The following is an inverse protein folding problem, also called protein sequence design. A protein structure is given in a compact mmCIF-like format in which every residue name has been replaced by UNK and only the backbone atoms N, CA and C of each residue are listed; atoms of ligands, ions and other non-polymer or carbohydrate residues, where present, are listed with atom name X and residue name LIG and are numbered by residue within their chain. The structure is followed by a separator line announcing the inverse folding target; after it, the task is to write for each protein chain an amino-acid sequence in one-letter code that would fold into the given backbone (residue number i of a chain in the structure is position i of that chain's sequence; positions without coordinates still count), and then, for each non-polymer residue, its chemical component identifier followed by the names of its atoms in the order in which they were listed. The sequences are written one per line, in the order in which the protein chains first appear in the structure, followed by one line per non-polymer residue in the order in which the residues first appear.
data_IF_970902173710
#
_entry.id   IF_970902173710
#
_cell.length_a   1.000
_cell.length_b   1.000
_cell.length_c   1.000
_cell.angle_alpha   90.00
_cell.angle_beta   90.00
_cell.angle_gamma   90.00
#
_symmetry.space_group_name_H-M   'P 1'
#
loop_
_entity.id
_entity.type
_entity.pdbx_description
1 polymer ?
#
# COMPACT_ATOMS: atom_id res chain seq x y z
N UNK A 1 -47.78 -30.35 -25.09
CA UNK A 1 -47.80 -29.60 -23.88
C UNK A 1 -46.04 -29.54 -23.07
N UNK A 2 -45.66 -27.99 -23.43
CA UNK A 2 -44.41 -27.10 -23.19
C UNK A 2 -44.93 -26.36 -22.25
N UNK A 3 -44.64 -26.51 -20.52
CA UNK A 3 -44.40 -25.57 -19.86
C UNK A 3 -43.57 -24.64 -20.14
N UNK A 4 -43.63 -23.40 -20.57
CA UNK A 4 -42.79 -22.44 -20.15
C UNK A 4 -42.81 -22.05 -18.98
N UNK A 5 -41.70 -22.08 -17.61
CA UNK A 5 -41.50 -21.38 -17.42
C UNK A 5 -40.85 -19.68 -17.29
N UNK A 6 -41.53 -18.81 -17.30
CA UNK A 6 -41.59 -17.64 -17.16
C UNK A 6 -40.62 -17.12 -15.46
N UNK A 7 -39.07 -16.99 -16.07
CA UNK A 7 -37.95 -16.29 -14.34
C UNK A 7 -37.93 -14.90 -14.65
N UNK A 8 -38.89 -14.53 -13.93
CA UNK A 8 -39.30 -13.03 -13.27
C UNK A 8 -37.70 -12.60 -12.78
N UNK A 9 -36.30 -12.09 -13.19
CA UNK A 9 -35.27 -11.74 -13.12
C UNK A 9 -35.83 -10.12 -12.47
N UNK A 10 -35.62 -10.01 -11.14
CA UNK A 10 -35.65 -8.67 -10.29
C UNK A 10 -34.19 -8.69 -10.35
N UNK A 11 -34.34 -7.19 -11.41
CA UNK A 11 -33.00 -6.38 -11.27
C UNK A 11 -33.65 -5.62 -10.15
N UNK A 12 -32.50 -5.87 -9.28
CA UNK A 12 -32.25 -4.95 -8.12
C UNK A 12 -31.04 -3.91 -8.43
N UNK A 13 -31.55 -2.73 -8.97
CA UNK A 13 -30.93 -1.79 -8.92
C UNK A 13 -30.55 -0.95 -7.65
N UNK A 14 -29.73 -1.39 -7.15
CA UNK A 14 -28.91 -0.65 -6.47
C UNK A 14 -28.99 0.56 -6.49
N UNK A 15 -29.18 1.37 -5.42
CA UNK A 15 -29.14 2.94 -5.66
C UNK A 15 -27.70 3.37 -4.85
N UNK A 16 -26.65 3.35 -6.39
CA UNK A 16 -25.58 3.79 -5.55
C UNK A 16 -25.61 5.67 -4.71
N UNK A 17 -25.77 5.85 -3.74
CA UNK A 17 -25.54 6.83 -2.89
C UNK A 17 -24.08 7.67 -3.36
N UNK A 18 -24.51 8.79 -3.63
CA UNK A 18 -22.95 9.57 -4.57
C UNK A 18 -22.97 10.46 -3.02
N UNK A 19 -21.77 9.83 -2.15
CA UNK A 19 -21.26 10.86 -1.47
C UNK A 19 -20.84 11.33 -2.34
N UNK A 20 -20.88 12.74 -1.58
CA UNK A 20 -19.77 13.72 -1.92
C UNK A 20 -18.49 13.28 -1.82
N UNK A 21 -17.38 13.42 -2.72
CA UNK A 21 -16.39 12.89 -2.29
C UNK A 21 -15.70 14.67 -1.26
N UNK A 22 -15.81 14.20 0.04
CA UNK A 22 -14.87 15.48 0.84
C UNK A 22 -13.80 15.32 0.53
N UNK A 23 -13.68 16.73 0.02
CA UNK A 23 -12.23 16.89 -0.60
C UNK A 23 -11.72 17.24 0.97
N UNK A 24 -10.30 16.12 1.22
CA UNK A 24 -9.37 16.15 2.07
C UNK A 24 -9.24 17.54 1.45
N UNK A 25 -8.83 18.61 2.65
CA UNK A 25 -8.59 19.69 2.79
C UNK A 25 -6.64 19.29 2.52
N UNK A 26 -6.34 19.27 1.05
CA UNK A 26 -4.99 19.00 1.16
C UNK A 26 -4.05 20.83 0.71
N UNK A 27 -4.56 21.29 1.63
CA UNK A 27 -3.90 22.44 1.85
C UNK A 27 -2.70 22.21 1.15
N UNK A 28 -2.75 23.14 0.14
CA UNK A 28 -1.31 23.51 -0.74
C UNK A 28 -0.18 23.72 0.03
N UNK A 29 0.67 22.93 0.02
CA UNK A 29 1.81 23.94 0.69
C UNK A 29 2.30 25.08 -0.07
N UNK A 30 2.75 26.44 0.27
CA UNK A 30 3.83 27.15 -0.85
C UNK A 30 4.96 25.98 -1.62
N UNK A 31 4.52 25.70 -2.73
CA UNK A 31 5.11 24.52 -3.64
C UNK A 31 5.05 22.99 -3.09
N UNK A 32 4.09 22.46 -3.35
CA UNK A 32 4.45 20.77 -2.84
C UNK A 32 5.79 20.38 -3.85
N UNK A 33 5.97 18.86 -3.77
CA UNK A 33 7.00 17.95 -4.69
C UNK A 33 6.79 18.74 -5.65
N UNK A 34 7.99 19.08 -6.96
CA UNK A 34 8.07 18.66 -8.49
C UNK A 34 7.48 17.30 -8.85
N UNK A 35 7.50 17.68 -9.93
CA UNK A 35 7.34 16.14 -10.83
C UNK A 35 8.31 15.37 -10.71
N UNK A 36 9.56 16.01 -10.74
CA UNK A 36 10.95 15.43 -10.74
C UNK A 36 11.25 14.64 -9.26
N UNK A 37 10.74 15.13 -8.46
CA UNK A 37 10.74 14.63 -7.17
C UNK A 37 9.32 13.09 -6.56
N UNK A 38 8.62 13.70 -7.05
CA UNK A 38 7.56 12.43 -7.79
C UNK A 38 8.10 11.39 -8.08
N UNK A 39 8.60 11.51 -9.41
CA UNK A 39 8.90 10.62 -10.64
C UNK A 39 10.64 10.32 -9.32
N UNK A 40 11.43 10.39 -9.02
CA UNK A 40 12.15 9.84 -7.89
C UNK A 40 11.67 9.32 -6.82
N UNK A 41 10.85 9.62 -6.34
CA UNK A 41 9.72 8.93 -4.84
C UNK A 41 9.24 7.64 -5.87
N UNK A 42 9.00 7.62 -6.74
CA UNK A 42 8.31 6.48 -7.42
C UNK A 42 9.39 5.52 -7.26
N UNK A 43 10.25 5.84 -8.04
CA UNK A 43 11.49 5.03 -8.59
C UNK A 43 12.21 4.60 -7.95
N UNK A 44 11.82 5.33 -6.22
CA UNK A 44 12.50 4.48 -4.60
C UNK A 44 12.13 3.37 -4.44
N UNK A 45 10.21 3.39 -5.00
CA UNK A 45 9.27 2.33 -4.83
C UNK A 45 9.84 1.15 -5.81
N UNK A 46 10.18 1.25 -7.05
CA UNK A 46 10.24 0.50 -8.12
C UNK A 46 11.40 -0.44 -7.54
N UNK A 47 12.73 0.27 -7.38
CA UNK A 47 13.96 -0.53 -7.20
C UNK A 47 13.47 -1.29 -5.86
N UNK A 48 12.45 -1.11 -4.70
CA UNK A 48 12.30 -1.61 -4.20
C UNK A 48 12.13 -3.22 -4.48
N UNK A 49 10.55 -2.59 -5.20
CA UNK A 49 10.10 -4.13 -5.57
C UNK A 49 10.79 -4.91 -6.55
N UNK A 50 11.62 -4.26 -8.11
CA UNK A 50 12.77 -5.31 -8.76
C UNK A 50 13.54 -5.79 -8.09
N UNK A 51 14.19 -5.09 -7.11
CA UNK A 51 15.43 -5.77 -6.14
C UNK A 51 14.23 -7.47 -5.72
N UNK A 52 13.31 -7.34 -4.88
CA UNK A 52 12.86 -7.91 -4.02
C UNK A 52 12.46 -9.05 -5.24
N UNK A 53 11.48 -9.02 -5.98
CA UNK A 53 11.39 -9.73 -7.14
C UNK A 53 12.88 -10.69 -7.96
N UNK A 54 13.87 -10.27 -8.27
CA UNK A 54 14.75 -10.66 -8.44
C UNK A 54 15.98 -11.42 -7.32
N UNK A 55 15.55 -10.73 -6.29
CA UNK A 55 16.05 -11.83 -5.37
C UNK A 55 15.22 -13.04 -4.93
N UNK A 56 13.93 -13.23 -4.60
CA UNK A 56 12.88 -14.00 -4.61
C UNK A 56 13.46 -14.74 -5.67
N UNK A 57 13.55 -14.77 -6.80
CA UNK A 57 13.70 -15.97 -8.28
C UNK A 57 14.57 -16.03 -7.99
N UNK A 58 15.54 -15.56 -7.74
CA UNK A 58 16.93 -16.20 -7.68
C UNK A 58 17.08 -16.62 -6.06
N UNK A 59 16.77 -16.59 -5.30
CA UNK A 59 16.64 -17.67 -4.02
C UNK A 59 15.45 -19.08 -4.81
N UNK A 60 14.68 -18.90 -4.95
CA UNK A 60 13.47 -19.57 -5.01
C UNK A 60 12.93 -20.48 -6.28
N UNK A 61 13.87 -21.53 -6.93
CA UNK A 61 13.12 -21.91 -8.09
C UNK A 61 11.86 -22.39 -8.55
N UNK A 62 11.31 -22.64 -9.70
CA UNK A 62 9.87 -23.41 -9.87
C UNK A 62 9.96 -24.68 -9.38
N UNK A 63 10.63 -25.40 -8.64
CA UNK A 63 11.19 -26.79 -7.67
C UNK A 63 10.36 -26.08 -6.50
N UNK A 64 10.84 -24.94 -5.78
CA UNK A 64 10.81 -24.59 -4.60
C UNK A 64 9.30 -23.98 -4.47
N UNK A 65 8.68 -23.50 -5.85
CA UNK A 65 7.24 -23.21 -5.64
C UNK A 65 6.08 -24.54 -6.01
N UNK A 66 6.52 -25.10 -6.35
CA UNK A 66 6.03 -26.45 -6.17
C UNK A 66 5.73 -27.02 -5.12
N UNK A 67 6.75 -27.44 -4.78
CA UNK A 67 7.25 -28.02 -3.06
C UNK A 67 6.42 -27.23 -1.91
N UNK A 68 5.99 -25.62 -2.15
CA UNK A 68 5.27 -24.73 -1.26
C UNK A 68 3.82 -25.13 -1.73
N UNK A 69 3.42 -25.23 -3.02
CA UNK A 69 2.05 -25.88 -3.31
C UNK A 69 1.44 -24.93 -4.44
N UNK A 70 2.50 -24.34 -5.47
CA UNK A 70 1.96 -23.47 -6.52
C UNK A 70 2.84 -24.04 -7.36
N UNK A 71 1.89 -23.92 -8.45
CA UNK A 71 2.05 -24.61 -10.06
C UNK A 71 2.90 -23.68 -10.42
N UNK A 72 3.27 -24.30 -11.90
CA UNK A 72 4.17 -23.83 -13.04
C UNK A 72 3.98 -22.23 -13.26
N UNK A 73 2.52 -21.86 -13.53
CA UNK A 73 1.75 -20.88 -14.34
C UNK A 73 2.15 -19.49 -12.61
N UNK A 74 1.91 -20.07 -11.63
CA UNK A 74 2.55 -19.30 -10.63
C UNK A 74 3.92 -18.43 -10.99
N UNK A 75 4.84 -19.53 -10.85
CA UNK A 75 6.25 -19.41 -10.89
C UNK A 75 6.62 -18.28 -12.60
N UNK A 76 5.73 -18.88 -13.35
CA UNK A 76 5.85 -17.73 -14.77
C UNK A 76 5.18 -16.62 -14.32
N UNK A 77 4.56 -16.53 -14.39
CA UNK A 77 3.51 -14.72 -13.61
C UNK A 77 4.55 -14.63 -12.87
N UNK A 78 4.77 -14.89 -11.80
CA UNK A 78 5.94 -14.12 -10.67
C UNK A 78 7.13 -13.51 -11.96
N UNK A 79 8.08 -14.27 -12.47
CA UNK A 79 8.84 -14.05 -13.52
C UNK A 79 8.46 -12.97 -14.76
N UNK A 80 6.94 -12.54 -14.82
CA UNK A 80 6.74 -11.61 -15.41
C UNK A 80 6.14 -10.50 -14.79
N UNK A 81 5.84 -10.36 -13.60
CA UNK A 81 5.78 -9.51 -12.53
C UNK A 81 7.28 -8.70 -12.48
N UNK A 82 8.32 -9.67 -12.12
CA UNK A 82 9.55 -9.36 -11.68
C UNK A 82 9.95 -8.32 -12.95
N UNK A 83 9.55 -8.73 -14.30
CA UNK A 83 10.19 -8.31 -16.04
C UNK A 83 9.47 -7.03 -15.83
N UNK A 84 8.24 -6.64 -15.31
CA UNK A 84 8.25 -5.46 -15.16
C UNK A 84 7.79 -4.49 -14.60
N UNK A 85 8.23 -5.21 -13.47
CA UNK A 85 9.32 -4.07 -12.42
C UNK A 85 10.47 -3.56 -12.70
N UNK A 86 11.32 -3.98 -13.47
CA UNK A 86 12.68 -4.02 -13.91
C UNK A 86 12.14 -3.08 -15.44
N UNK A 87 10.80 -2.74 -15.60
CA UNK A 87 10.54 -1.99 -17.08
C UNK A 87 10.23 -0.54 -16.53
N UNK A 88 9.24 -1.06 -15.65
CA UNK A 88 8.76 0.46 -14.41
C UNK A 88 10.40 1.03 -14.03
N UNK A 89 11.39 0.71 -13.39
CA UNK A 89 12.48 0.97 -12.78
C UNK A 89 13.38 1.63 -14.49
N UNK A 90 13.36 0.81 -15.74
CA UNK A 90 14.03 1.45 -16.68
C UNK A 90 13.34 2.98 -17.39
N UNK A 91 11.62 2.65 -17.46
CA UNK A 91 11.29 3.76 -17.80
C UNK A 91 11.54 5.02 -16.80
N UNK A 92 10.97 5.11 -15.38
CA UNK A 92 11.44 6.34 -14.74
C UNK A 92 12.52 6.81 -14.75
N UNK A 93 13.62 6.07 -14.91
CA UNK A 93 14.94 6.42 -14.75
C UNK A 93 15.32 7.22 -16.30
N UNK A 94 15.13 6.30 -16.89
CA UNK A 94 14.84 7.50 -18.68
C UNK A 94 14.05 8.68 -18.75
N UNK A 95 12.74 8.47 -18.08
CA UNK A 95 11.59 9.48 -17.73
C UNK A 95 12.87 10.99 -17.21
N UNK A 96 13.30 10.41 -15.91
CA UNK A 96 14.14 11.41 -15.13
C UNK A 96 15.36 12.04 -15.51
N UNK A 97 15.96 11.29 -16.41
CA UNK A 97 17.33 12.18 -17.26
C UNK A 97 16.67 13.04 -18.00
N UNK A 98 15.62 12.33 -19.18
CA UNK A 98 15.40 13.08 -20.01
C UNK A 98 14.80 14.89 -19.47
N UNK A 99 14.19 14.78 -17.99
CA UNK A 99 13.67 15.42 -17.44
C UNK A 99 14.94 16.74 -16.96
N UNK A 100 16.07 16.06 -16.57
CA UNK A 100 17.57 16.53 -16.24
C UNK A 100 17.48 16.49 -15.27
N UNK A 101 16.80 15.41 -14.32
CA UNK A 101 17.01 15.56 -13.62
C UNK A 101 17.98 13.99 -13.08
N UNK A 102 18.88 13.45 -12.01
CA UNK A 102 19.21 12.77 -11.08
C UNK A 102 18.53 11.58 -10.79
N UNK A 103 18.50 10.56 -11.62
CA UNK A 103 17.90 9.31 -10.81
C UNK A 103 18.25 9.03 -9.80
N UNK A 104 17.31 8.30 -8.98
CA UNK A 104 17.90 7.57 -7.62
C UNK A 104 18.44 6.23 -8.22
N UNK A 105 19.02 6.02 -7.77
CA UNK A 105 19.74 4.46 -7.59
C UNK A 105 19.12 3.57 -6.63
N UNK A 106 19.17 1.81 -6.89
CA UNK A 106 18.77 1.05 -5.68
C UNK A 106 19.37 1.70 -4.47
N UNK A 107 18.65 0.99 -3.28
CA UNK A 107 18.98 0.89 -2.09
C UNK A 107 19.12 -0.32 -1.77
N UNK A 108 19.89 -0.91 -0.62
CA UNK A 108 20.16 -2.20 -0.30
C UNK A 108 19.10 -2.36 0.86
N UNK A 109 18.47 -3.72 0.89
CA UNK A 109 17.47 -4.00 1.48
C UNK A 109 17.39 -5.40 2.14
N UNK A 110 16.62 -5.26 3.18
CA UNK A 110 16.19 -6.84 4.00
C UNK A 110 14.51 -6.84 4.04
N UNK A 111 14.32 -7.91 3.15
CA UNK A 111 13.31 -8.39 3.13
C UNK A 111 12.35 -9.41 3.82
N UNK A 112 13.46 -10.11 4.52
CA UNK A 112 13.00 -11.23 5.63
C UNK A 112 12.10 -12.26 5.62
N UNK A 113 12.26 -12.78 4.56
CA UNK A 113 10.94 -14.04 3.40
C UNK A 113 12.10 -14.75 3.98
N UNK A 114 11.88 -16.29 4.03
CA UNK A 114 12.90 -17.48 4.35
C UNK A 114 12.32 -18.52 3.47
N UNK A 115 10.65 -18.36 3.18
CA UNK A 115 10.51 -19.79 1.99
C UNK A 115 9.39 -18.74 1.15
N UNK A 116 9.10 -19.82 0.38
CA UNK A 116 7.97 -19.00 -0.77
C UNK A 116 7.24 -18.22 -0.61
N UNK A 117 6.08 -18.96 0.47
CA UNK A 117 5.29 -18.57 1.01
C UNK A 117 5.12 -17.36 1.67
N UNK A 118 6.37 -17.01 2.97
CA UNK A 118 7.02 -15.68 3.12
C UNK A 118 6.94 -14.69 1.88
N UNK A 119 8.05 -15.27 1.03
CA UNK A 119 7.83 -14.29 -0.37
C UNK A 119 6.60 -13.47 -0.97
N UNK A 120 6.06 -14.33 -1.13
CA UNK A 120 4.45 -14.14 -1.63
C UNK A 120 3.53 -13.41 -0.83
N UNK A 121 3.52 -13.61 0.29
CA UNK A 121 3.20 -12.41 1.23
C UNK A 121 3.19 -11.34 1.67
N UNK A 122 5.24 -11.14 1.62
CA UNK A 122 5.68 -9.74 0.96
C UNK A 122 5.29 -9.42 0.15
N UNK A 123 5.28 -9.96 -1.03
CA UNK A 123 4.75 -10.06 -2.37
C UNK A 123 3.47 -8.78 -2.28
N UNK A 124 2.19 -10.01 -1.84
CA UNK A 124 1.06 -9.14 -1.70
C UNK A 124 0.93 -7.61 -1.04
N UNK A 125 2.13 -7.61 -0.13
CA UNK A 125 1.87 -6.41 0.75
C UNK A 125 2.87 -5.27 -0.12
N UNK A 126 3.88 -5.26 -0.47
CA UNK A 126 4.33 -4.87 -1.50
C UNK A 126 3.43 -4.24 -2.78
N UNK A 127 2.82 -4.94 -3.36
CA UNK A 127 1.88 -4.74 -4.54
C UNK A 127 1.07 -3.79 -3.78
N UNK A 128 0.14 -4.43 -2.98
CA UNK A 128 -0.92 -2.83 -2.51
C UNK A 128 -0.33 -2.08 -1.82
N UNK A 129 0.94 -2.21 -1.53
CA UNK A 129 1.53 -0.53 -1.11
C UNK A 129 2.29 0.44 -2.22
N UNK A 130 2.62 -0.49 -3.51
CA UNK A 130 2.82 -0.01 -5.05
C UNK A 130 1.67 1.03 -5.60
N UNK A 131 0.04 0.26 -5.54
CA UNK A 131 -1.03 0.85 -5.50
C UNK A 131 -1.53 1.97 -5.17
N UNK A 132 -1.13 1.58 -3.35
CA UNK A 132 -1.81 3.07 -3.28
C UNK A 132 -0.39 4.32 -3.14
N UNK A 133 0.97 3.86 -3.58
CA UNK A 133 1.66 4.76 -3.95
C UNK A 133 1.17 5.84 -5.16
N UNK A 134 1.20 4.89 -6.85
CA UNK A 134 0.72 5.34 -7.06
C UNK A 134 -0.31 6.25 -7.58
N UNK A 135 -1.69 5.85 -6.47
CA UNK A 135 -2.69 6.63 -6.73
C UNK A 135 -2.72 7.52 -5.76
N UNK A 136 -2.03 7.53 -4.50
CA UNK A 136 -1.42 8.88 -3.76
C UNK A 136 -0.93 9.22 -4.44
N UNK A 137 0.04 9.44 -5.10
CA UNK A 137 0.68 10.97 -5.90
C UNK A 137 0.07 11.10 -6.69
N UNK A 138 -0.99 10.55 -7.89
CA UNK A 138 -1.45 10.74 -8.71
C UNK A 138 -2.08 12.32 -8.56
N UNK A 139 -2.43 12.73 -7.56
CA UNK A 139 -2.80 14.49 -7.44
C UNK A 139 -1.72 15.50 -7.41
N UNK A 140 -0.71 14.80 -7.17
CA UNK A 140 0.78 15.85 -6.86
C UNK A 140 1.02 15.84 -8.80
N UNK A 141 1.12 15.02 -9.29
CA UNK A 141 1.74 15.10 -10.22
C UNK A 141 1.04 16.38 -11.24
N UNK A 142 2.28 17.30 -11.98
CA UNK A 142 1.87 18.46 -12.46
C UNK A 142 1.98 17.91 -14.31
N UNK A 143 2.83 17.42 -14.84
CA UNK A 143 2.78 17.23 -16.24
C UNK A 143 1.47 15.97 -16.74
N UNK A 144 0.80 16.18 -16.90
CA UNK A 144 -0.18 15.12 -17.56
C UNK A 144 0.56 14.24 -18.30
N UNK A 145 1.45 14.29 -18.86
CA UNK A 145 2.30 12.88 -19.53
C UNK A 145 2.55 12.17 -18.59
N UNK A 146 3.43 12.37 -17.44
CA UNK A 146 3.69 11.39 -16.26
C UNK A 146 1.97 11.05 -15.43
N UNK A 147 1.25 12.10 -15.62
CA UNK A 147 0.49 11.46 -15.03
C UNK A 147 -0.41 10.42 -15.44
N UNK A 148 -0.39 10.49 -16.93
CA UNK A 148 -0.88 9.40 -17.85
C UNK A 148 0.30 8.19 -17.63
N UNK A 149 1.23 8.27 -17.86
CA UNK A 149 2.39 7.39 -17.71
C UNK A 149 2.21 6.20 -16.00
N UNK A 150 2.09 7.62 -15.08
CA UNK A 150 1.71 6.77 -13.37
C UNK A 150 0.30 5.91 -13.76
N UNK A 151 -0.58 6.67 -14.26
CA UNK A 151 -1.76 5.99 -14.41
C UNK A 151 -1.78 4.53 -14.85
N UNK A 152 -0.51 4.38 -16.02
CA UNK A 152 -0.62 2.73 -16.68
C UNK A 152 0.05 1.76 -15.69
N UNK A 153 1.06 2.29 -15.20
CA UNK A 153 1.70 1.60 -13.97
C UNK A 153 1.19 1.52 -12.94
N UNK A 154 0.20 2.19 -12.17
CA UNK A 154 -0.77 1.99 -11.71
C UNK A 154 -1.56 0.64 -11.65
N UNK A 155 -2.16 0.66 -13.14
CA UNK A 155 -3.32 -0.32 -13.47
C UNK A 155 -2.81 -2.03 -14.08
N UNK A 156 -1.05 -1.56 -13.55
CA UNK A 156 -0.68 -2.61 -13.65
C UNK A 156 -0.05 -3.32 -12.68
N UNK A 157 0.12 -2.35 -11.33
CA UNK A 157 0.61 -2.80 -9.84
C UNK A 157 -1.04 -3.45 -9.01
N UNK A 158 -2.10 -2.79 -10.09
CA UNK A 158 -3.18 -3.40 -9.57
C UNK A 158 -3.41 -4.78 -9.62
N UNK A 159 -3.02 -5.09 -11.01
CA UNK A 159 -3.46 -6.50 -11.56
C UNK A 159 -2.39 -7.16 -10.97
N UNK A 160 -1.29 -7.08 -10.99
CA UNK A 160 -0.18 -7.93 -9.87
C UNK A 160 -0.35 -8.27 -8.30
N UNK A 161 -0.91 -7.24 -8.11
CA UNK A 161 -1.98 -7.24 -6.70
C UNK A 161 -2.42 -7.94 -6.11
N UNK A 162 -3.96 -8.20 -7.17
CA UNK A 162 -5.14 -9.34 -7.62
C UNK A 162 -4.55 -10.16 -7.64
N UNK A 163 -3.76 -10.47 -8.60
CA UNK A 163 -3.08 -11.88 -8.89
C UNK A 163 -2.59 -12.71 -7.53
N UNK A 164 -1.45 -12.13 -6.77
CA UNK A 164 -1.16 -12.64 -6.35
C UNK A 164 -1.89 -12.87 -4.89
N UNK A 165 -2.79 -12.21 -4.44
CA UNK A 165 -3.78 -12.23 -3.26
C UNK A 165 -4.67 -13.49 -3.19
N UNK A 166 -5.03 -13.30 -4.51
CA UNK A 166 -5.80 -14.99 -4.67
C UNK A 166 -4.86 -16.02 -5.17
N UNK A 167 -3.73 -15.80 -4.98
CA UNK A 167 -2.45 -16.95 -4.81
C UNK A 167 -2.57 -17.85 -3.90
N UNK A 168 -2.30 -16.74 -3.01
CA UNK A 168 -2.21 -16.59 -1.29
C UNK A 168 -3.50 -16.84 -0.54
N UNK A 169 -4.77 -17.38 -1.53
CA UNK A 169 -5.86 -17.37 -0.31
C UNK A 169 -6.67 -15.78 0.11
N UNK A 170 -6.41 -14.77 -0.31
CA UNK A 170 -6.80 -13.64 -0.31
C UNK A 170 -7.82 -13.07 -1.40
N UNK A 171 -8.45 -12.76 -0.91
CA UNK A 171 -9.91 -11.62 -1.94
C UNK A 171 -8.78 -10.80 -2.84
N UNK A 172 -8.91 -10.93 -4.14
CA UNK A 172 -8.57 -10.61 -5.18
C UNK A 172 -8.77 -8.96 -5.11
N UNK A 173 -9.98 -8.93 -5.17
CA UNK A 173 -10.48 -7.36 -4.81
C UNK A 173 -11.01 -7.08 -3.57
N UNK A 174 -10.69 -7.02 -2.80
CA UNK A 174 -11.87 -6.76 -1.65
C UNK A 174 -12.50 -5.77 -1.05
N UNK A 175 -12.05 -4.78 -1.83
CA UNK A 175 -12.81 -3.46 -1.67
C UNK A 175 -13.05 -2.67 -3.03
N UNK A 176 -14.00 -2.01 -3.45
CA UNK A 176 -14.57 -1.35 -4.51
C UNK A 176 -13.61 -0.25 -5.24
N UNK A 177 -12.58 0.48 -3.65
CA UNK A 177 -12.02 1.31 -3.96
C UNK A 177 -10.28 1.20 -3.14
N UNK A 178 -9.07 1.26 -3.86
CA UNK A 178 -7.91 1.65 -3.41
C UNK A 178 -7.90 2.45 -2.35
N UNK A 179 -7.09 2.61 -1.48
CA UNK A 179 -6.74 3.71 -0.28
C UNK A 179 -5.21 4.76 -0.82
N UNK A 180 -5.88 5.67 -1.34
CA UNK A 180 -4.21 6.44 -1.77
C UNK A 180 -4.00 6.84 0.06
N UNK A 181 -2.33 6.67 -0.25
CA UNK A 181 -1.69 6.62 0.98
C UNK A 181 -0.77 8.04 0.91
N UNK A 182 -0.29 9.07 1.41
CA UNK A 182 0.29 10.32 1.36
C UNK A 182 1.81 9.50 0.80
N UNK A 183 2.61 10.15 0.67
CA UNK A 183 4.26 10.00 -0.09
C UNK A 183 5.16 9.93 1.43
N UNK A 184 4.61 10.35 2.89
CA UNK A 184 5.10 10.15 3.95
C UNK A 184 4.85 8.54 4.20
N UNK A 185 3.60 8.57 4.40
CA UNK A 185 2.65 7.35 4.47
C UNK A 185 3.37 6.37 4.18
N UNK A 186 3.81 5.91 2.83
CA UNK A 186 4.07 5.21 1.63
C UNK A 186 5.65 4.76 2.13
N UNK A 187 6.28 6.03 2.24
CA UNK A 187 7.59 5.69 2.38
C UNK A 187 8.11 5.58 4.22
N UNK A 188 6.94 5.46 4.84
CA UNK A 188 7.00 5.22 6.14
C UNK A 188 7.07 3.21 6.16
N UNK A 189 6.22 2.70 5.00
CA UNK A 189 6.22 1.22 5.20
C UNK A 189 7.36 1.03 4.23
N UNK A 190 7.92 1.58 2.89
CA UNK A 190 8.90 1.16 2.79
C UNK A 190 10.47 1.12 3.10
N UNK A 191 9.83 2.54 3.99
CA UNK A 191 11.58 2.67 4.85
C UNK A 191 11.95 1.19 6.01
N UNK A 192 10.47 0.61 6.09
CA UNK A 192 11.39 -0.68 6.79
C UNK A 192 11.90 -2.06 6.00
N UNK A 193 12.04 -1.82 5.09
CA UNK A 193 12.87 -2.70 3.51
C UNK A 193 14.25 -2.19 3.75
N UNK A 194 14.28 -0.98 3.94
CA UNK A 194 15.40 -0.37 3.25
C UNK A 194 16.59 -0.42 4.56
N UNK A 195 17.93 -0.66 4.03
CA UNK A 195 19.12 -0.97 5.17
C UNK A 195 20.19 0.34 4.87
N UNK A 196 19.92 0.36 3.69
CA UNK A 196 21.11 2.07 3.13
C UNK A 196 20.86 1.84 1.74
N UNK A 197 21.25 3.50 1.74
CA UNK A 197 20.89 4.46 0.22
C UNK A 197 22.37 4.82 -0.35
N UNK A 198 22.62 4.58 -1.18
CA UNK A 198 23.84 5.20 -2.20
C UNK A 198 23.82 6.98 -1.75
N UNK A 199 24.47 7.57 -0.88
CA UNK A 199 24.81 8.23 -0.40
C UNK A 199 24.50 10.23 -1.07
N UNK A 200 25.25 9.59 -2.27
CA UNK A 200 24.67 10.22 -4.21
C UNK A 200 22.96 10.31 -4.28
N UNK A 201 22.57 9.68 -3.65
CA UNK A 201 20.84 9.42 -4.22
C UNK A 201 20.35 10.99 -3.81
N UNK A 202 19.68 11.73 -4.17
CA UNK A 202 18.25 12.72 -4.39
C UNK A 202 17.83 12.62 -3.34
N UNK A 203 17.97 13.63 -2.41
CA UNK A 203 16.57 13.90 -0.98
C UNK A 203 15.58 13.60 -1.13
N UNK A 204 14.44 12.44 -0.80
CA UNK A 204 13.14 12.50 -1.34
C UNK A 204 12.71 13.79 -0.69
N UNK A 205 11.38 14.44 -0.69
CA UNK A 205 10.50 15.24 0.27
C UNK A 205 9.94 14.28 0.79
N UNK A 206 10.47 13.18 1.76
CA UNK A 206 9.70 11.96 2.60
C UNK A 206 9.98 12.46 4.01
N UNK A 207 9.25 12.12 4.93
CA UNK A 207 9.81 11.73 5.98
C UNK A 207 9.13 10.42 6.90
N UNK A 208 9.68 9.38 7.11
CA UNK A 208 9.26 8.67 7.89
C UNK A 208 8.28 8.82 9.24
N UNK A 209 7.30 8.11 9.60
CA UNK A 209 6.79 8.08 10.87
C UNK A 209 7.17 6.86 11.62
N UNK A 210 7.10 7.14 12.63
CA UNK A 210 7.24 6.10 13.82
C UNK A 210 6.62 4.96 13.00
N UNK A 211 7.44 3.44 13.35
CA UNK A 211 6.84 2.61 12.86
C UNK A 211 5.61 2.05 13.85
N UNK A 212 4.63 0.82 13.40
CA UNK A 212 3.38 0.47 14.16
C UNK A 212 3.55 -0.83 13.82
N UNK A 213 3.60 -1.70 14.65
CA UNK A 213 3.83 -3.48 14.38
C UNK A 213 2.24 -3.93 14.83
N UNK A 214 1.19 -4.13 13.65
CA UNK A 214 0.46 -5.39 14.42
C UNK A 214 0.86 -6.43 14.95
N UNK A 215 0.11 -6.66 16.31
CA UNK A 215 0.38 -7.77 16.88
C UNK A 215 -1.03 -8.53 17.04
N UNK A 216 -1.78 -8.62 16.60
CA UNK A 216 -3.21 -9.34 16.13
C UNK A 216 -2.86 -10.02 15.60
N UNK A 217 -3.61 -11.49 15.66
CA UNK A 217 -3.03 -12.26 14.52
C UNK A 217 -4.11 -12.73 13.78
N UNK A 218 -4.38 -12.87 12.33
CA UNK A 218 -5.23 -13.16 11.50
C UNK A 218 -5.79 -14.43 11.84
N UNK A 219 -7.07 -14.92 11.80
CA UNK A 219 -7.84 -14.08 10.88
C UNK A 219 -8.80 -12.36 11.45
N UNK A 220 -8.39 -11.79 10.93
CA UNK A 220 -8.98 -10.06 11.90
C UNK A 220 -10.11 -9.80 11.25
N UNK A 221 -11.56 -9.58 11.29
CA UNK A 221 -12.88 -8.67 10.55
C UNK A 221 -13.14 -7.64 11.32
N UNK A 222 -14.28 -6.55 10.49
CA UNK A 222 -14.78 -6.08 11.13
C UNK A 222 -16.01 -6.14 12.24
N UNK A 223 -15.35 -5.33 13.61
CA UNK A 223 -15.78 -5.78 14.61
C UNK A 223 -14.93 -5.95 15.64
N UNK A 224 -13.69 -6.87 15.39
CA UNK A 224 -12.79 -7.12 16.09
C UNK A 224 -11.99 -6.19 16.53
N UNK A 225 -11.56 -6.26 17.96
CA UNK A 225 -10.59 -5.18 18.41
C UNK A 225 -9.24 -5.54 18.01
N UNK A 226 -8.54 -4.93 17.41
CA UNK A 226 -6.78 -5.28 17.09
C UNK A 226 -5.91 -4.42 18.43
N UNK A 227 -4.62 -5.02 18.58
CA UNK A 227 -3.64 -4.19 19.23
C UNK A 227 -2.34 -3.76 18.03
N UNK A 228 -2.24 -2.82 18.01
CA UNK A 228 -0.90 -2.45 17.51
C UNK A 228 0.11 -1.75 18.31
N UNK A 229 1.29 -1.84 18.30
CA UNK A 229 2.67 -2.02 19.06
C UNK A 229 3.36 -0.79 18.54
N UNK A 230 4.08 -0.10 19.61
CA UNK A 230 4.87 0.77 19.56
C UNK A 230 6.33 0.42 19.90
N UNK A 231 6.88 -0.57 18.95
CA UNK A 231 8.05 -1.12 19.38
C UNK A 231 9.41 -0.23 20.00
N UNK A 232 9.71 0.58 20.95
CA UNK A 232 10.98 1.35 20.79
C UNK A 232 10.54 2.42 21.52
N UNK A 233 9.59 3.18 21.27
CA UNK A 233 8.98 4.89 21.47
C UNK A 233 7.75 4.66 22.44
N UNK A 234 7.47 5.42 22.57
CA UNK A 234 6.09 6.11 23.49
C UNK A 234 5.70 6.87 22.69
N UNK A 235 4.05 6.94 22.54
CA UNK A 235 3.57 8.07 21.82
C UNK A 235 3.45 9.22 22.95
N UNK A 236 3.53 10.57 23.19
CA UNK A 236 3.50 11.59 24.38
C UNK A 236 1.88 11.93 23.47
N UNK A 237 0.98 11.63 24.39
CA UNK A 237 0.02 12.06 24.23
C UNK A 237 -0.86 13.58 24.56
N UNK A 238 0.15 13.86 25.57
CA UNK A 238 -0.25 15.65 26.64
C UNK A 238 -1.41 15.27 27.21
N UNK A 239 -2.61 14.37 27.47
CA UNK A 239 -3.30 14.34 27.81
C UNK A 239 -4.84 14.40 26.63
N UNK A 240 -4.33 14.23 25.46
CA UNK A 240 -5.20 14.06 23.95
C UNK A 240 -5.41 13.07 23.96
N UNK A 241 -6.66 12.52 23.37
CA UNK A 241 -7.04 11.86 22.77
C UNK A 241 -6.21 11.22 21.41
N UNK A 242 -6.16 9.90 21.04
CA UNK A 242 -5.72 9.23 20.34
C UNK A 242 -6.66 8.52 19.20
N UNK A 243 -6.20 8.59 17.77
CA UNK A 243 -6.95 8.01 17.46
C UNK A 243 -6.29 6.90 15.95
N UNK A 244 -7.33 5.58 15.88
CA UNK A 244 -6.80 5.18 14.73
C UNK A 244 -7.60 5.33 13.63
N UNK A 245 -7.37 6.06 12.06
CA UNK A 245 -7.88 6.17 11.13
C UNK A 245 -7.22 5.47 10.08
N UNK A 246 -8.27 5.12 9.84
CA UNK A 246 -8.64 4.06 8.44
C UNK A 246 -8.26 4.59 7.44
N UNK A 247 -7.82 4.74 6.42
CA UNK A 247 -7.23 5.38 4.96
C UNK A 247 -8.22 4.91 3.75
N UNK A 248 -9.04 5.63 3.06
CA UNK A 248 -9.80 5.47 2.71
C UNK A 248 -10.00 6.68 1.19
N UNK A 249 -9.74 6.64 0.02
CA UNK A 249 -10.49 7.35 -0.86
C UNK A 249 -11.85 8.02 -0.50
N UNK A 250 -12.81 7.83 0.39
CA UNK A 250 -13.51 8.95 0.59
C UNK A 250 -13.72 9.53 1.52
N UNK A 251 -12.29 9.76 2.46
CA UNK A 251 -12.09 9.86 3.78
C UNK A 251 -11.77 8.89 4.45
N UNK A 252 -10.89 9.37 5.84
CA UNK A 252 -10.32 8.66 6.91
C UNK A 252 -11.84 8.06 7.82
N UNK A 253 -11.74 6.95 8.25
CA UNK A 253 -12.26 6.36 9.46
C UNK A 253 -12.08 6.73 10.66
N UNK A 254 -12.25 7.43 11.72
CA UNK A 254 -12.01 7.57 13.16
C UNK A 254 -12.27 6.53 14.17
N UNK A 255 -11.55 6.07 14.71
CA UNK A 255 -11.88 5.23 16.19
C UNK A 255 -11.02 5.48 16.91
N UNK A 256 -11.79 5.85 18.44
CA UNK A 256 -10.81 6.14 19.53
C UNK A 256 -9.52 4.72 20.08
N UNK A 257 -8.03 5.04 19.64
CA UNK A 257 -7.33 3.93 20.13
C UNK A 257 -6.82 4.31 21.41
N UNK A 258 -7.05 3.21 21.92
CA UNK A 258 -7.14 3.03 23.60
C UNK A 258 -5.63 2.75 24.37
N UNK A 259 -4.94 3.46 25.05
CA UNK A 259 -3.90 2.66 25.09
C UNK A 259 -3.40 0.94 25.88
N UNK A 260 -2.70 0.70 25.45
CA UNK A 260 -2.25 -0.90 26.15
C UNK A 260 -1.08 -1.15 26.49
N UNK A 261 -0.37 -2.21 26.81
CA UNK A 261 0.67 -2.75 27.54
C UNK A 261 1.64 -2.37 25.94
N UNK A 262 2.42 -1.50 25.68
CA UNK A 262 3.21 -1.49 24.48
C UNK A 262 2.70 -0.69 23.04
N UNK A 263 1.45 -0.43 23.31
CA UNK A 263 0.96 0.33 22.08
C UNK A 263 -0.65 0.61 22.24
N UNK A 264 -1.34 0.26 21.35
CA UNK A 264 -2.59 0.87 21.07
C UNK A 264 -3.69 -0.18 20.60
N UNK A 265 -4.94 -0.13 21.11
CA UNK A 265 -5.93 -1.18 21.08
C UNK A 265 -7.23 -0.42 20.16
N UNK A 266 -8.29 -0.77 19.04
CA UNK A 266 -9.08 0.32 18.79
C UNK A 266 -9.81 -1.26 17.95
N UNK A 267 -11.10 -0.39 17.74
CA UNK A 267 -11.90 -1.73 16.69
C UNK A 267 -12.05 -1.33 15.60
N UNK A 268 -12.16 -2.24 14.63
CA UNK A 268 -12.20 -2.84 12.99
C UNK A 268 -13.35 -1.86 12.56
N UNK A 269 -13.16 -0.80 12.12
CA UNK A 269 -14.70 0.04 11.55
C UNK A 269 -15.57 -1.02 10.50
N UNK A 270 -16.98 -0.82 9.95
CA UNK A 270 -17.42 -1.18 8.95
C UNK A 270 -17.00 -0.55 7.79
N UNK A 271 -16.44 -0.81 6.74
CA UNK A 271 -16.75 -0.73 4.89
C UNK A 271 -14.99 -0.31 4.76
N UNK A 272 -14.44 -1.56 5.55
CA UNK A 272 -12.74 -1.93 5.19
C UNK A 272 -12.33 -3.76 5.27
N UNK A 273 -11.76 -3.76 3.81
CA UNK A 273 -11.32 -4.83 3.95
C UNK A 273 -10.13 -5.16 3.03
N UNK A 274 -9.36 -6.35 2.98
CA UNK A 274 -8.87 -6.55 2.45
C UNK A 274 -7.02 -5.60 3.14
N UNK A 275 -6.33 -5.70 2.39
CA UNK A 275 -4.91 -4.63 3.07
C UNK A 275 -5.56 -3.29 3.16
N UNK A 276 -5.61 -2.58 4.52
CA UNK A 276 -6.29 -1.55 4.86
C UNK A 276 -4.79 -1.17 5.50
N UNK A 277 -4.88 -0.08 5.89
CA UNK A 277 -3.84 1.13 6.34
C UNK A 277 -4.40 1.94 7.45
N UNK A 278 -3.40 1.72 8.49
CA UNK A 278 -4.10 2.16 9.75
C UNK A 278 -2.88 3.57 10.34
N UNK A 279 -3.05 4.79 10.88
CA UNK A 279 -2.27 6.01 11.58
C UNK A 279 -2.69 5.99 12.49
N UNK A 280 -1.94 6.10 13.22
CA UNK A 280 -2.14 6.69 14.83
C UNK A 280 -2.57 8.07 14.48
N UNK A 281 -3.12 9.39 15.32
CA UNK A 281 -2.97 10.41 14.99
C UNK A 281 -4.23 11.02 16.29
N UNK A 282 -3.29 12.46 16.58
CA UNK A 282 -3.77 13.40 17.67
C UNK A 282 -5.43 13.77 17.14
N UNK A 283 -5.52 13.79 15.85
CA UNK A 283 -6.81 14.23 15.00
C UNK A 283 -7.54 13.65 14.49
N UNK A 284 -9.13 14.25 15.25
CA UNK A 284 -10.12 12.95 14.66
C UNK A 284 -11.01 13.38 13.18
N UNK A 285 -9.90 14.60 12.65
CA UNK A 285 -11.21 15.60 11.32
C UNK A 285 -10.68 15.18 10.24
N UNK A 286 -9.20 15.08 10.18
CA UNK A 286 -8.42 14.92 8.76
C UNK A 286 -6.95 13.87 9.62
N UNK A 287 -6.66 13.92 8.17
CA UNK A 287 -5.19 12.90 8.38
C UNK A 287 -4.50 14.08 7.49
N UNK A 288 -2.98 13.97 7.92
CA UNK A 288 -2.28 15.15 7.25
C UNK A 288 -0.93 14.59 7.80
N UNK A 289 0.47 14.75 7.62
CA UNK A 289 1.65 14.54 8.03
C UNK A 289 1.85 15.30 9.42
N UNK A 290 1.46 16.61 9.65
CA UNK A 290 1.37 17.39 10.91
C UNK A 290 0.30 16.22 11.88
N UNK A 291 -0.39 15.68 11.40
CA UNK A 291 -1.59 15.29 12.56
C UNK A 291 -1.20 13.76 12.56
N UNK A 292 -0.61 13.23 11.82
CA UNK A 292 0.43 11.49 11.89
C UNK A 292 1.25 11.31 13.02
N UNK A 293 1.03 10.65 14.10
CA UNK A 293 2.58 10.62 15.14
C UNK A 293 2.66 8.75 14.92
N UNK A 294 1.87 8.19 14.34
CA UNK A 294 2.68 7.15 14.13
C UNK A 294 1.97 6.33 12.37
N UNK A 295 2.62 5.53 12.52
CA UNK A 295 2.32 4.05 11.11
C UNK A 295 3.05 4.39 9.80
N UNK A 296 2.02 4.04 8.72
CA UNK A 296 0.65 3.24 8.85
C UNK A 296 1.18 1.72 9.35
N UNK A 297 0.10 0.93 9.93
CA UNK A 297 0.13 -0.54 10.41
C UNK A 297 -1.21 -0.81 8.82
N UNK A 298 0.02 -2.06 8.67
CA UNK A 298 -0.88 -2.86 7.37
C UNK A 298 -1.51 -3.97 8.36
N UNK A 299 -3.33 -3.87 8.18
CA UNK A 299 -4.11 -5.24 8.51
C UNK A 299 -5.08 -5.76 7.54
N UNK A 300 -4.58 -7.16 6.86
CA UNK A 300 -5.27 -7.72 5.90
C UNK A 300 -7.02 -8.33 6.86
N UNK A 301 -7.89 -7.32 6.36
CA UNK A 301 -9.08 -7.37 6.96
C UNK A 301 -10.12 -8.77 6.51
N UNK A 302 -10.10 -9.72 6.74
CA UNK A 302 -10.65 -10.58 5.94
C UNK A 302 -12.51 -10.26 5.27
N UNK A 303 -12.93 -10.52 3.84
CA UNK A 303 -14.23 -9.97 3.58
C UNK A 303 -15.14 -11.00 3.49
N UNK A 304 -16.17 -11.05 4.11
CA UNK A 304 -17.21 -11.30 4.83
C UNK A 304 -17.68 -12.63 3.44
#
# INVERSE_FOLDING_TARGET
MHYLQTGLSLALVGAAAAVPLSSRGYASPSKGPSDADILNYALTLEHLEDVFYRDGLAKFSEKDFADAGYDAVVYKNIQTVSSDEATHVSFLTTALQAAGATPVKACTYNFAYTDVKTFLATASVLEGVGVSAYLGAAADIMSKDYLTAAGSILTVEARHSSYIRAKINEVPFPQPFDAPLTLDEVYSLASQFIVSCPPENPKLPVKAFPKLTLETKPPIKTGDTVTVLTPGYKIETHGEKLYAAFIAVTGPTFVEAKPVNGGYSFVIPKGFAGQTYVVLTGCDKEVTDDTVVAGPAIIEIASY
#
